data_IF_499443451693
#
_entry.id   IF_499443451693
#
_cell.length_a   1.000
_cell.length_b   1.000
_cell.length_c   1.000
_cell.angle_alpha   90.00
_cell.angle_beta   90.00
_cell.angle_gamma   90.00
#
_symmetry.space_group_name_H-M   'P 1'
#
loop_
_entity.id
_entity.type
_entity.pdbx_description
1 polymer ?
#
# COMPACT_ATOMS: atom_id res chain seq x y z
N UNK A 1 -12.24 4.29 -14.15
CA UNK A 1 -11.95 3.13 -13.37
C UNK A 1 -10.51 3.08 -13.72
N UNK A 2 -9.91 4.03 -13.44
CA UNK A 2 -8.15 4.64 -13.22
C UNK A 2 -7.80 3.73 -12.12
N UNK A 3 -6.39 2.78 -12.08
CA UNK A 3 -6.38 2.58 -10.70
C UNK A 3 -5.43 3.38 -10.18
N UNK A 4 -5.05 4.59 -10.49
CA UNK A 4 -4.43 5.58 -9.73
C UNK A 4 -5.24 6.03 -8.55
N UNK A 5 -4.54 6.80 -7.42
CA UNK A 5 -5.51 7.82 -6.63
C UNK A 5 -6.03 8.77 -7.02
N UNK A 6 -7.74 8.82 -6.56
CA UNK A 6 -8.00 10.12 -7.13
C UNK A 6 -7.33 11.31 -6.88
N UNK A 7 -7.11 11.80 -5.48
CA UNK A 7 -5.77 12.90 -5.25
C UNK A 7 -4.58 12.98 -6.30
N UNK A 8 -4.17 12.22 -6.62
CA UNK A 8 -3.27 12.26 -7.57
C UNK A 8 -2.91 12.97 -8.66
N UNK A 9 -4.26 12.06 -9.41
CA UNK A 9 -4.73 12.18 -10.92
C UNK A 9 -5.17 13.57 -10.55
N UNK A 10 -6.21 14.02 -9.48
CA UNK A 10 -6.56 15.88 -9.31
C UNK A 10 -5.41 16.97 -9.63
N UNK A 11 -4.30 16.47 -8.50
CA UNK A 11 -3.09 17.11 -8.88
C UNK A 11 -2.54 17.02 -9.73
N UNK A 12 -2.20 15.79 -10.37
CA UNK A 12 -1.36 16.16 -12.24
C UNK A 12 -2.47 16.89 -12.77
N UNK A 13 -3.89 16.94 -12.94
CA UNK A 13 -4.84 18.04 -13.52
C UNK A 13 -4.48 19.32 -13.58
N UNK A 14 -4.45 19.26 -12.26
CA UNK A 14 -4.16 21.17 -11.22
C UNK A 14 -2.71 21.19 -12.10
N UNK A 15 -1.95 20.13 -11.95
CA UNK A 15 -0.30 20.90 -12.68
C UNK A 15 -0.18 21.12 -14.03
N UNK A 16 -1.41 20.72 -15.12
CA UNK A 16 -1.55 20.62 -16.24
C UNK A 16 -1.29 19.32 -16.99
N UNK A 17 -1.55 18.27 -16.65
CA UNK A 17 -1.63 16.98 -16.98
C UNK A 17 -2.96 16.94 -18.00
N UNK A 18 -2.80 16.05 -19.13
CA UNK A 18 -3.99 15.79 -19.61
C UNK A 18 -4.55 14.72 -20.18
N UNK A 19 -5.20 14.11 -19.74
CA UNK A 19 -5.58 12.86 -19.27
C UNK A 19 -6.90 12.34 -20.60
N UNK A 20 -6.24 11.52 -21.44
CA UNK A 20 -6.98 11.04 -22.12
C UNK A 20 -7.53 9.56 -22.11
N UNK A 21 -9.04 9.12 -21.13
CA UNK A 21 -9.59 8.35 -20.91
C UNK A 21 -10.08 7.11 -22.29
N UNK A 22 -10.10 5.93 -22.01
CA UNK A 22 -10.18 5.15 -23.22
C UNK A 22 -9.46 5.05 -24.66
N UNK A 23 -8.51 4.90 -24.29
CA UNK A 23 -7.19 5.28 -25.27
C UNK A 23 -6.10 4.82 -25.38
N UNK A 24 -6.12 3.96 -26.25
CA UNK A 24 -4.68 2.80 -26.46
C UNK A 24 -3.70 2.88 -26.96
N UNK A 25 -2.45 3.32 -27.37
CA UNK A 25 -1.56 3.26 -27.53
C UNK A 25 -1.60 1.88 -28.74
N UNK A 26 -1.49 2.47 -30.34
CA UNK A 26 -1.33 1.56 -31.38
C UNK A 26 0.35 1.06 -31.83
N UNK A 27 0.69 2.65 -31.62
CA UNK A 27 2.42 2.85 -32.69
C UNK A 27 2.53 3.93 -32.75
N UNK A 28 4.16 4.17 -32.35
CA UNK A 28 5.01 5.03 -31.74
C UNK A 28 5.49 5.69 -33.89
N UNK A 29 5.00 6.67 -33.83
CA UNK A 29 5.72 7.14 -35.01
C UNK A 29 6.95 7.75 -34.72
N UNK A 30 8.09 7.84 -36.12
CA UNK A 30 9.17 8.33 -35.66
C UNK A 30 9.61 8.80 -37.06
N UNK A 31 10.82 9.52 -37.48
CA UNK A 31 11.68 10.19 -38.18
C UNK A 31 13.00 10.20 -38.05
N UNK A 32 14.12 10.04 -38.73
CA UNK A 32 15.25 10.18 -38.65
C UNK A 32 15.85 9.93 -36.78
N UNK A 33 14.81 8.95 -36.63
CA UNK A 33 15.51 7.56 -35.26
C UNK A 33 14.68 9.01 -33.94
N UNK A 34 13.80 10.21 -34.17
CA UNK A 34 13.34 10.95 -33.14
C UNK A 34 11.80 10.20 -33.12
N UNK A 35 10.93 10.33 -32.03
CA UNK A 35 9.92 10.14 -31.73
C UNK A 35 8.99 11.57 -32.14
N UNK A 36 8.26 11.33 -33.32
CA UNK A 36 6.48 12.56 -33.95
C UNK A 36 6.21 12.38 -33.60
N UNK A 37 5.36 11.26 -33.02
CA UNK A 37 4.00 11.01 -32.72
C UNK A 37 3.77 9.62 -31.61
N UNK A 38 2.22 9.63 -31.47
CA UNK A 38 1.80 7.92 -31.30
C UNK A 38 0.24 8.49 -31.90
N UNK A 39 0.37 6.98 -32.71
CA UNK A 39 -1.15 6.34 -33.24
C UNK A 39 -2.00 6.03 -31.95
N UNK A 40 -3.16 6.31 -31.54
CA UNK A 40 -4.09 5.97 -30.54
C UNK A 40 -5.19 5.39 -31.20
N UNK A 41 -5.27 4.41 -30.94
CA UNK A 41 -6.67 3.62 -30.67
C UNK A 41 -8.37 4.35 -29.38
N UNK A 42 -9.22 4.78 -29.98
CA UNK A 42 -10.41 5.29 -29.14
C UNK A 42 -10.89 3.56 -28.37
N UNK A 43 -11.46 3.70 -27.48
CA UNK A 43 -11.67 2.58 -27.05
C UNK A 43 -13.24 2.89 -26.48
N UNK A 44 -14.33 1.76 -26.82
CA UNK A 44 -15.21 1.94 -25.77
C UNK A 44 -15.39 0.42 -24.71
N UNK A 45 -16.47 0.75 -23.50
CA UNK A 45 -16.24 -0.34 -22.26
C UNK A 45 -17.03 -1.06 -22.99
N UNK A 46 -16.88 -2.25 -22.97
CA UNK A 46 -17.12 -3.58 -23.69
C UNK A 46 -18.31 -3.78 -22.90
N UNK A 47 -18.69 -5.62 -22.37
CA UNK A 47 -19.81 -5.81 -21.72
C UNK A 47 -19.42 -5.84 -20.42
N UNK A 48 -20.29 -6.21 -18.98
CA UNK A 48 -19.76 -6.54 -18.02
C UNK A 48 -19.35 -7.65 -17.84
N UNK A 49 -18.20 -8.42 -17.19
CA UNK A 49 -17.63 -9.42 -16.72
C UNK A 49 -18.57 -9.81 -15.66
N UNK A 50 -18.22 -11.40 -14.95
CA UNK A 50 -18.90 -11.65 -13.85
C UNK A 50 -18.74 -10.63 -12.69
N UNK A 51 -17.95 -10.28 -12.82
CA UNK A 51 -17.02 -9.31 -11.75
C UNK A 51 -17.77 -7.77 -12.19
N UNK A 52 -18.56 -7.28 -12.31
CA UNK A 52 -19.43 -6.29 -12.87
C UNK A 52 -18.07 -5.23 -14.01
N UNK A 53 -16.40 -5.55 -13.88
CA UNK A 53 -16.00 -5.26 -14.92
C UNK A 53 -16.23 -4.79 -16.05
N UNK A 54 -15.90 -3.54 -17.18
CA UNK A 54 -16.16 -3.76 -18.36
C UNK A 54 -14.62 -3.22 -18.92
N UNK A 55 -14.41 -4.03 -19.97
CA UNK A 55 -13.02 -4.33 -20.54
C UNK A 55 -13.05 -3.22 -21.78
N UNK A 56 -12.06 -2.46 -21.77
CA UNK A 56 -12.09 -1.93 -23.01
C UNK A 56 -12.29 -2.50 -24.06
N UNK A 57 -12.68 -2.11 -25.34
CA UNK A 57 -12.54 -2.91 -26.57
C UNK A 57 -12.23 -1.60 -27.61
N UNK A 58 -11.55 -2.23 -28.82
CA UNK A 58 -11.22 -1.16 -29.88
C UNK A 58 -12.17 -1.02 -30.74
N UNK A 59 -12.71 0.61 -31.06
CA UNK A 59 -13.58 0.99 -31.70
C UNK A 59 -13.30 1.11 -33.08
N UNK A 60 -11.75 1.24 -33.75
CA UNK A 60 -11.63 1.38 -34.99
C UNK A 60 -11.23 2.16 -35.57
N UNK A 61 -11.23 3.52 -34.39
CA UNK A 61 -11.30 4.91 -34.71
C UNK A 61 -9.55 5.58 -34.47
N UNK A 62 -9.32 5.83 -35.01
CA UNK A 62 -7.60 5.99 -34.50
C UNK A 62 -7.18 7.77 -35.09
N UNK A 63 -6.73 8.10 -34.11
CA UNK A 63 -5.78 9.25 -33.69
C UNK A 63 -4.50 9.53 -34.13
N UNK A 64 -3.92 10.77 -34.36
CA UNK A 64 -2.41 10.51 -34.04
C UNK A 64 -2.43 11.96 -33.09
N UNK A 65 -1.63 11.78 -32.43
CA UNK A 65 -1.27 13.04 -31.42
C UNK A 65 0.00 13.04 -31.90
N UNK A 66 0.49 14.42 -32.28
CA UNK A 66 1.82 14.94 -32.24
C UNK A 66 2.94 15.23 -30.75
N UNK A 67 4.01 14.47 -30.61
CA UNK A 67 4.76 14.52 -29.68
C UNK A 67 6.18 14.36 -29.34
N UNK A 68 7.01 14.14 -28.95
CA UNK A 68 8.31 14.39 -29.10
C UNK A 68 9.14 13.50 -28.10
N UNK A 69 8.17 12.81 -27.03
CA UNK A 69 8.58 11.89 -26.23
C UNK A 69 7.53 10.84 -25.70
N UNK A 70 7.57 9.33 -26.12
CA UNK A 70 7.05 8.71 -25.10
C UNK A 70 7.60 8.16 -24.16
N UNK A 71 6.70 7.61 -23.02
CA UNK A 71 7.28 6.79 -21.57
C UNK A 71 6.23 5.69 -21.23
N UNK A 72 6.78 4.55 -21.39
CA UNK A 72 5.64 3.55 -20.72
C UNK A 72 5.78 3.15 -19.36
N UNK A 73 4.36 3.38 -19.03
CA UNK A 73 3.88 3.40 -17.99
C UNK A 73 2.91 2.58 -17.48
N UNK A 74 3.18 1.02 -18.30
CA UNK A 74 2.00 0.26 -18.09
C UNK A 74 1.66 -0.99 -17.44
N UNK A 75 2.98 -0.74 -16.20
CA UNK A 75 3.16 -1.82 -14.98
C UNK A 75 4.58 -2.41 -15.05
N UNK A 76 4.77 -3.28 -14.41
CA UNK A 76 6.01 -3.88 -14.07
C UNK A 76 5.83 -5.44 -13.77
N UNK A 77 7.00 -6.43 -14.05
CA UNK A 77 6.75 -7.63 -13.88
C UNK A 77 8.04 -7.95 -13.09
N UNK A 78 7.87 -9.39 -12.59
CA UNK A 78 9.65 -9.67 -11.72
C UNK A 78 10.17 -10.10 -13.38
N UNK A 79 11.57 -9.49 -13.12
CA UNK A 79 12.74 -10.05 -13.84
C UNK A 79 13.71 -10.53 -12.93
N UNK A 80 13.94 -12.33 -13.36
CA UNK A 80 14.48 -13.12 -12.18
C UNK A 80 16.06 -12.83 -12.52
N UNK A 81 16.20 -12.13 -14.16
CA UNK A 81 17.88 -12.06 -14.51
C UNK A 81 18.41 -13.57 -14.33
N UNK A 82 19.69 -13.58 -13.48
CA UNK A 82 20.53 -14.43 -13.61
C UNK A 82 20.02 -15.71 -12.43
N UNK A 83 18.95 -15.44 -11.97
CA UNK A 83 19.13 -16.35 -10.78
C UNK A 83 18.29 -17.49 -11.55
N UNK A 84 18.11 -18.94 -10.88
CA UNK A 84 18.44 -20.05 -11.36
C UNK A 84 16.42 -20.26 -10.60
N UNK A 85 15.52 -20.10 -11.51
CA UNK A 85 13.88 -20.47 -11.22
C UNK A 85 13.49 -21.58 -11.30
N UNK A 86 14.22 -22.60 -11.47
CA UNK A 86 14.09 -23.86 -11.92
C UNK A 86 13.36 -24.54 -10.27
N UNK A 87 14.28 -24.36 -9.66
CA UNK A 87 13.52 -24.57 -8.28
C UNK A 87 12.43 -23.89 -7.89
N UNK A 88 11.54 -22.63 -7.82
CA UNK A 88 10.95 -22.19 -7.60
C UNK A 88 9.82 -22.31 -8.53
N UNK A 89 8.37 -22.40 -7.80
CA UNK A 89 7.06 -22.31 -8.60
C UNK A 89 6.95 -21.02 -8.68
N UNK A 90 6.59 -20.33 -9.85
CA UNK A 90 6.01 -19.26 -10.34
C UNK A 90 4.73 -19.38 -10.56
N UNK A 91 3.86 -18.51 -10.25
CA UNK A 91 2.70 -17.88 -10.88
C UNK A 91 2.37 -17.89 -12.34
N UNK A 92 1.42 -17.66 -13.06
CA UNK A 92 1.68 -17.16 -14.00
C UNK A 92 1.41 -15.62 -14.73
N UNK A 93 1.78 -14.89 -13.63
CA UNK A 93 2.25 -13.26 -13.67
C UNK A 93 3.55 -13.19 -13.48
N UNK A 94 4.19 -14.26 -13.19
CA UNK A 94 5.78 -14.38 -13.06
C UNK A 94 6.22 -14.24 -11.70
N UNK A 95 5.69 -14.36 -10.89
CA UNK A 95 6.06 -14.18 -8.95
C UNK A 95 6.02 -15.37 -8.55
N UNK A 96 6.36 -15.49 -7.86
CA UNK A 96 7.12 -16.83 -6.79
C UNK A 96 5.92 -17.31 -6.12
N UNK A 97 5.54 -18.52 -5.63
CA UNK A 97 4.58 -19.28 -5.21
C UNK A 97 5.61 -19.37 -3.72
N UNK A 98 4.73 -18.61 -2.28
CA UNK A 98 5.26 -19.51 -0.93
C UNK A 98 4.26 -19.34 -0.13
N UNK A 99 4.63 -19.44 1.23
CA UNK A 99 3.28 -19.97 2.16
C UNK A 99 3.39 -18.53 2.67
N UNK A 100 1.93 -17.91 2.65
CA UNK A 100 1.48 -16.49 3.14
C UNK A 100 2.12 -15.99 4.50
N UNK A 101 2.43 -17.71 5.44
CA UNK A 101 2.56 -16.69 6.83
C UNK A 101 4.23 -16.92 7.12
N UNK A 102 4.62 -18.10 6.24
CA UNK A 102 6.26 -17.72 6.46
C UNK A 102 7.26 -17.19 5.21
N UNK A 103 6.21 -17.31 4.24
CA UNK A 103 7.11 -16.53 3.19
C UNK A 103 7.85 -17.61 2.35
N UNK A 104 7.70 -18.93 2.81
CA UNK A 104 9.26 -19.42 2.42
C UNK A 104 8.38 -20.44 1.20
N UNK A 105 9.28 -20.95 0.13
CA UNK A 105 8.77 -21.51 -0.86
C UNK A 105 8.78 -22.82 -0.97
N UNK A 106 8.42 -23.62 -2.03
CA UNK A 106 8.70 -24.93 -2.26
C UNK A 106 9.82 -25.74 -2.01
N UNK A 107 10.84 -24.95 -2.55
CA UNK A 107 12.44 -24.71 -2.18
C UNK A 107 12.97 -24.62 -0.33
N UNK A 108 12.73 -24.97 0.64
CA UNK A 108 12.87 -24.81 2.09
C UNK A 108 13.89 -24.18 2.11
N UNK A 109 14.84 -23.75 1.54
CA UNK A 109 16.05 -22.74 1.94
C UNK A 109 15.92 -21.44 1.16
N UNK A 110 14.97 -21.28 0.37
CA UNK A 110 14.82 -19.98 -0.27
C UNK A 110 12.88 -19.28 0.40
N UNK A 111 13.74 -18.20 0.89
CA UNK A 111 11.91 -16.96 1.11
C UNK A 111 12.23 -15.98 0.06
N UNK A 112 10.77 -15.72 -0.10
CA UNK A 112 10.22 -14.89 -1.10
C UNK A 112 9.88 -13.41 -0.28
N UNK A 113 9.38 -12.35 -1.07
CA UNK A 113 8.63 -11.20 -0.04
C UNK A 113 8.58 -10.08 -0.73
N UNK A 114 7.73 -8.94 -0.58
CA UNK A 114 7.30 -8.19 -1.35
C UNK A 114 7.03 -8.24 -3.00
N UNK A 115 7.14 -7.52 -4.11
CA UNK A 115 6.72 -7.65 -5.21
C UNK A 115 6.72 -8.69 -5.97
N UNK A 116 7.71 -9.63 -5.98
CA UNK A 116 8.43 -10.58 -6.23
C UNK A 116 7.54 -11.90 -5.81
N UNK A 117 6.40 -11.76 -4.85
CA UNK A 117 5.32 -12.46 -4.11
C UNK A 117 4.36 -12.11 -4.56
N UNK A 118 3.85 -11.01 -3.86
CA UNK A 118 2.65 -10.53 -4.52
C UNK A 118 2.39 -9.66 -5.81
N UNK A 119 3.26 -9.31 -6.75
CA UNK A 119 3.39 -8.09 -7.58
C UNK A 119 2.91 -7.05 -6.88
N UNK A 120 3.58 -6.00 -7.44
CA UNK A 120 3.12 -4.47 -7.28
C UNK A 120 2.44 -4.17 -6.27
N UNK A 121 2.99 -3.25 -4.62
CA UNK A 121 2.55 -3.03 -3.90
C UNK A 121 3.09 -2.06 -3.16
N UNK A 122 2.52 -1.39 -2.28
CA UNK A 122 3.20 -0.15 -1.89
C UNK A 122 4.64 -0.77 -1.09
N UNK A 123 5.45 0.37 -1.19
CA UNK A 123 7.05 0.06 -0.28
C UNK A 123 6.99 -0.84 1.10
N UNK A 124 5.90 0.12 1.79
CA UNK A 124 5.90 -0.10 3.43
C UNK A 124 5.23 -1.90 3.81
N UNK A 125 4.27 -2.63 2.55
CA UNK A 125 4.55 -3.89 2.46
C UNK A 125 5.25 -4.73 2.09
N UNK A 126 6.40 -4.45 0.97
CA UNK A 126 7.58 -5.11 0.88
C UNK A 126 8.84 -5.12 2.31
N UNK A 127 8.54 -3.99 2.84
CA UNK A 127 9.20 -3.77 4.29
C UNK A 127 8.70 -4.57 5.18
N UNK A 128 7.01 -4.97 5.25
CA UNK A 128 6.70 -5.46 6.52
C UNK A 128 6.73 -7.39 5.84
N UNK A 129 6.61 -7.35 4.58
CA UNK A 129 7.02 -9.04 4.15
C UNK A 129 8.63 -9.30 4.25
N UNK A 130 9.38 -8.57 4.27
CA UNK A 130 11.07 -8.50 4.28
C UNK A 130 11.15 -8.86 5.46
N UNK A 131 11.10 -8.59 6.95
CA UNK A 131 10.67 -8.69 8.56
C UNK A 131 10.13 -9.70 8.75
N UNK A 132 9.06 -10.25 8.37
CA UNK A 132 8.44 -11.65 8.23
C UNK A 132 9.09 -12.70 7.86
N UNK A 133 9.38 -12.35 6.28
CA UNK A 133 10.50 -13.28 6.08
C UNK A 133 11.70 -13.45 6.50
N UNK A 134 12.41 -12.72 7.21
CA UNK A 134 13.98 -12.71 7.99
C UNK A 134 13.80 -13.34 9.24
N UNK A 135 12.62 -13.47 9.58
CA UNK A 135 12.40 -14.24 10.97
C UNK A 135 12.14 -15.14 10.51
N UNK A 136 11.65 -15.71 9.30
CA UNK A 136 11.75 -17.37 8.79
C UNK A 136 12.77 -17.77 8.78
N UNK A 137 13.56 -17.00 8.23
CA UNK A 137 14.97 -17.38 7.43
C UNK A 137 15.95 -17.67 9.07
N UNK A 138 15.96 -16.79 9.93
CA UNK A 138 16.64 -16.80 11.14
C UNK A 138 15.96 -18.03 12.19
N UNK A 139 14.96 -18.22 11.80
CA UNK A 139 14.00 -19.70 12.25
C UNK A 139 14.81 -20.84 11.41
N UNK A 140 14.90 -20.59 10.38
CA UNK A 140 15.34 -21.88 9.52
C UNK A 140 16.75 -22.33 9.80
N UNK A 141 17.47 -21.20 10.55
CA UNK A 141 19.03 -21.49 10.24
C UNK A 141 19.49 -22.32 11.67
N UNK A 142 18.22 -21.79 12.44
CA UNK A 142 18.72 -22.61 14.28
C UNK A 142 17.78 -23.84 13.96
N UNK A 143 18.35 -24.85 14.64
CA UNK A 143 18.03 -26.25 14.52
C UNK A 143 16.60 -26.14 16.09
N UNK A 144 15.69 -26.75 15.43
CA UNK A 144 14.76 -27.10 16.50
C UNK A 144 13.47 -25.80 16.82
N UNK A 145 13.80 -24.72 15.99
CA UNK A 145 12.96 -23.92 15.46
C UNK A 145 11.65 -24.08 14.85
N UNK A 146 10.53 -23.94 15.34
CA UNK A 146 9.46 -23.95 14.37
C UNK A 146 9.30 -22.94 13.51
N UNK A 147 9.07 -22.48 12.04
CA UNK A 147 8.72 -21.39 11.19
C UNK A 147 7.17 -20.42 12.08
N UNK A 148 6.31 -21.61 12.51
CA UNK A 148 5.12 -20.82 12.62
C UNK A 148 4.88 -20.82 13.78
N UNK A 149 5.70 -20.86 15.00
CA UNK A 149 5.20 -20.80 16.00
C UNK A 149 5.29 -19.05 16.98
N UNK A 150 4.46 -18.74 17.68
CA UNK A 150 4.18 -17.25 17.96
C UNK A 150 3.97 -16.37 16.95
N UNK A 151 3.70 -16.76 15.28
CA UNK A 151 3.01 -15.77 14.61
C UNK A 151 1.47 -16.06 14.37
N UNK A 152 1.41 -14.49 14.03
CA UNK A 152 0.23 -13.78 14.00
C UNK A 152 -0.51 -14.23 13.10
N UNK A 153 -1.39 -14.64 13.13
CA UNK A 153 -2.22 -15.16 11.70
C UNK A 153 -3.57 -14.33 11.85
N UNK A 154 -3.27 -12.66 11.51
CA UNK A 154 -3.98 -11.63 11.48
C UNK A 154 -5.10 -12.58 10.34
N UNK A 155 -6.19 -12.36 10.39
CA UNK A 155 -7.36 -12.58 9.67
C UNK A 155 -8.52 -10.70 9.40
N UNK A 156 -8.42 -10.21 8.69
CA UNK A 156 -8.33 -9.60 7.85
C UNK A 156 -10.14 -9.25 7.73
N UNK A 157 -10.75 -8.31 8.29
CA UNK A 157 -12.33 -8.80 7.94
C UNK A 157 -12.58 -7.73 6.58
N UNK A 158 -13.13 -7.75 6.08
CA UNK A 158 -13.32 -6.50 4.72
C UNK A 158 -14.84 -6.02 5.64
N UNK A 159 -14.66 -4.84 5.86
CA UNK A 159 -15.89 -4.27 6.59
C UNK A 159 -16.66 -3.41 5.40
N UNK A 160 -17.90 -3.71 5.59
CA UNK A 160 -18.93 -2.78 4.33
C UNK A 160 -18.68 -1.63 4.87
N UNK A 161 -18.01 -0.76 3.92
CA UNK A 161 -17.99 0.78 4.31
C UNK A 161 -19.57 1.45 4.04
N UNK A 162 -20.30 0.61 3.24
CA UNK A 162 -21.71 1.64 3.01
C UNK A 162 -22.53 1.24 3.44
N UNK A 163 -22.59 0.32 4.20
CA UNK A 163 -23.76 -0.02 5.39
C UNK A 163 -23.35 -0.18 6.95
N UNK A 164 -21.88 0.43 7.36
CA UNK A 164 -22.08 0.55 8.69
C UNK A 164 -23.28 1.58 8.84
N UNK A 165 -23.51 0.84 10.35
CA UNK A 165 -24.50 1.71 11.22
C UNK A 165 -23.41 2.43 11.82
N UNK A 166 -23.67 3.66 11.63
CA UNK A 166 -22.63 4.26 12.46
C UNK A 166 -24.21 5.13 13.53
N UNK A 167 -23.38 4.95 15.24
CA UNK A 167 -24.02 5.62 15.77
C UNK A 167 -23.99 7.10 15.60
N UNK A 168 -24.42 7.92 14.80
CA UNK A 168 -24.22 9.43 15.10
C UNK A 168 -25.05 10.14 15.69
N UNK A 169 -25.57 9.67 17.35
CA UNK A 169 -25.68 10.53 18.24
C UNK A 169 -24.40 11.07 19.06
N UNK A 170 -24.26 12.28 19.23
CA UNK A 170 -23.50 13.01 19.86
C UNK A 170 -21.73 13.04 18.68
N UNK A 171 -22.16 12.44 17.27
CA UNK A 171 -20.75 12.91 16.63
C UNK A 171 -20.79 14.29 16.22
N UNK A 172 -19.68 15.44 15.76
CA UNK A 172 -19.66 15.97 15.11
C UNK A 172 -19.81 15.85 13.40
N UNK A 173 -20.81 16.96 13.11
CA UNK A 173 -21.03 16.84 11.69
C UNK A 173 -20.13 17.68 11.15
N UNK A 174 -18.44 18.33 10.99
CA UNK A 174 -17.54 18.53 11.07
C UNK A 174 -16.79 18.20 9.91
N UNK A 175 -16.55 18.98 8.69
CA UNK A 175 -16.20 18.60 7.24
C UNK A 175 -14.71 18.35 7.83
N UNK A 176 -13.74 16.93 7.47
CA UNK A 176 -12.81 16.50 6.97
C UNK A 176 -12.05 18.02 6.56
N UNK A 177 -11.00 18.25 7.35
CA UNK A 177 -10.15 19.83 7.20
C UNK A 177 -9.10 18.65 6.07
N UNK A 178 -8.87 19.47 5.04
CA UNK A 178 -7.89 19.22 3.91
C UNK A 178 -6.98 20.32 4.09
N UNK A 179 -5.42 20.05 3.71
CA UNK A 179 -4.02 20.44 3.91
C UNK A 179 -4.40 21.40 2.87
N UNK A 180 -3.47 22.76 3.08
CA UNK A 180 -3.42 23.82 2.45
C UNK A 180 -2.21 23.61 0.63
N UNK A 181 -2.64 23.80 -0.07
CA UNK A 181 -2.31 24.02 -1.58
C UNK A 181 -1.13 25.28 -2.09
N UNK A 182 0.32 25.00 -2.33
CA UNK A 182 1.09 26.10 -2.77
C UNK A 182 0.99 25.80 -4.26
N UNK A 183 0.11 26.52 -4.79
CA UNK A 183 0.52 26.48 -6.65
C UNK A 183 1.52 26.71 -7.02
N UNK A 184 2.91 27.60 -6.39
CA UNK A 184 4.20 28.35 -6.96
C UNK A 184 5.12 27.61 -7.09
N UNK A 185 4.68 26.35 -6.04
CA UNK A 185 5.68 24.74 -5.95
C UNK A 185 5.19 23.62 -6.43
N UNK A 186 4.01 23.77 -7.30
CA UNK A 186 3.64 22.55 -8.30
C UNK A 186 4.03 22.09 -9.39
N UNK A 187 4.91 22.60 -10.18
CA UNK A 187 5.59 22.47 -11.22
C UNK A 187 7.34 22.59 -10.37
N UNK A 188 7.52 22.34 -9.44
CA UNK A 188 9.12 22.31 -8.88
C UNK A 188 9.01 20.72 -8.33
N UNK A 189 10.21 20.14 -7.76
CA UNK A 189 10.51 18.89 -7.28
C UNK A 189 10.09 19.61 -5.41
N UNK A 190 10.11 20.77 -5.30
CA UNK A 190 9.35 20.58 -4.01
C UNK A 190 7.84 20.26 -3.69
N UNK A 191 7.54 19.51 -2.49
CA UNK A 191 6.01 19.67 -1.85
C UNK A 191 5.57 20.88 -2.20
N UNK A 192 4.51 21.19 -2.84
CA UNK A 192 3.28 21.26 -2.85
C UNK A 192 2.36 21.60 -1.61
N UNK A 193 2.05 20.49 -0.74
CA UNK A 193 1.28 20.36 0.09
C UNK A 193 1.62 21.53 1.25
N UNK A 194 1.04 22.03 2.09
CA UNK A 194 0.75 22.64 3.15
C UNK A 194 0.75 22.30 4.21
N UNK A 195 1.52 21.88 5.30
CA UNK A 195 1.00 21.11 6.31
C UNK A 195 -0.34 21.95 7.06
N UNK A 196 -1.62 21.24 8.40
CA UNK A 196 -1.93 21.62 8.98
C UNK A 196 -1.52 23.02 9.94
N UNK A 197 -2.64 23.69 9.89
CA UNK A 197 -2.42 24.75 11.29
C UNK A 197 -2.62 24.32 12.44
N UNK A 198 -2.35 24.95 13.28
CA UNK A 198 -2.52 24.57 14.93
C UNK A 198 -4.37 24.42 14.50
N UNK A 199 -4.85 24.94 14.31
CA UNK A 199 -6.45 24.87 14.62
C UNK A 199 -7.16 24.10 13.66
N UNK A 200 -6.51 23.60 12.50
CA UNK A 200 -7.02 22.84 11.69
C UNK A 200 -6.51 21.38 12.43
N UNK A 201 -5.23 21.41 13.18
CA UNK A 201 -4.44 20.07 13.53
C UNK A 201 -6.32 19.69 14.78
N UNK A 202 -6.20 20.52 15.96
CA UNK A 202 -7.46 20.89 16.85
C UNK A 202 -8.39 19.98 16.50
N UNK A 203 -9.66 21.02 15.14
CA UNK A 203 -10.33 20.32 14.92
C UNK A 203 -10.64 18.68 14.16
N UNK A 204 -8.93 18.23 13.59
CA UNK A 204 -9.12 16.84 13.22
C UNK A 204 -8.93 15.92 14.37
N UNK A 205 -8.26 16.55 15.60
CA UNK A 205 -8.00 15.64 16.60
C UNK A 205 -9.25 15.58 17.14
N UNK A 206 -10.17 16.15 16.87
CA UNK A 206 -11.87 16.48 17.94
C UNK A 206 -12.59 15.39 17.26
N UNK A 207 -12.04 14.98 15.77
CA UNK A 207 -13.03 13.90 15.04
C UNK A 207 -12.25 12.72 15.27
N UNK A 208 -11.16 12.40 15.67
CA UNK A 208 -10.37 11.35 15.97
C UNK A 208 -11.11 10.47 16.34
N UNK A 209 -11.43 9.21 16.44
CA UNK A 209 -12.05 7.85 16.33
C UNK A 209 -10.69 7.01 17.73
N UNK A 210 -9.48 7.09 17.41
CA UNK A 210 -8.46 6.98 18.00
C UNK A 210 -8.64 5.33 17.63
N UNK A 211 -8.56 5.05 16.51
CA UNK A 211 -8.72 3.49 15.96
C UNK A 211 -7.29 3.25 15.85
N UNK A 212 -6.37 3.71 15.62
CA UNK A 212 -5.02 3.41 16.00
C UNK A 212 -4.04 3.56 17.19
N UNK A 213 -4.92 3.97 18.18
CA UNK A 213 -4.50 4.16 19.44
C UNK A 213 -3.99 3.16 20.14
N UNK A 214 -2.51 2.99 20.47
CA UNK A 214 -2.20 1.66 21.04
C UNK A 214 -2.69 1.56 22.88
N UNK A 215 -3.29 0.73 22.97
CA UNK A 215 -3.85 0.39 24.45
C UNK A 215 -3.21 -0.56 25.17
N UNK A 216 -2.64 -0.65 26.39
CA UNK A 216 -2.11 -1.53 27.22
C UNK A 216 -3.52 -2.55 27.64
N UNK A 217 -3.51 -3.55 27.88
CA UNK A 217 -4.14 -4.75 28.16
C UNK A 217 -3.80 -4.97 29.56
N UNK A 218 -4.64 -4.59 30.54
CA UNK A 218 -3.98 -4.24 32.36
C UNK A 218 -4.32 -5.58 32.66
N UNK A 219 -5.26 -6.43 31.81
CA UNK A 219 -5.01 -8.05 32.52
C UNK A 219 -4.27 -8.56 31.82
N UNK A 220 -3.47 -8.63 30.94
CA UNK A 220 -2.55 -9.45 30.26
C UNK A 220 -0.83 -8.55 30.72
N UNK A 221 -1.23 -7.48 31.54
CA UNK A 221 0.26 -6.60 31.43
C UNK A 221 0.74 -7.18 32.75
N UNK A 222 1.53 -7.53 33.03
CA UNK A 222 2.71 -8.26 34.07
C UNK A 222 3.67 -7.25 34.67
N UNK A 223 3.37 -5.81 34.01
CA UNK A 223 4.40 -4.78 34.53
C UNK A 223 6.26 -4.97 34.23
N UNK A 224 6.44 -5.68 33.58
CA UNK A 224 7.68 -5.97 33.52
C UNK A 224 8.60 -4.89 32.85
N UNK A 225 8.11 -3.57 32.62
CA UNK A 225 9.01 -2.37 32.08
C UNK A 225 9.54 -2.55 30.55
N UNK A 226 8.87 -3.25 29.56
CA UNK A 226 10.41 -3.62 28.54
C UNK A 226 9.58 -2.60 27.39
N UNK A 227 8.04 -2.61 27.38
CA UNK A 227 7.80 -1.37 27.06
C UNK A 227 8.18 0.31 27.01
N UNK A 228 8.82 0.49 28.49
CA UNK A 228 9.06 1.54 28.61
C UNK A 228 10.79 1.53 28.26
N UNK A 229 11.65 1.06 28.19
CA UNK A 229 12.81 0.49 27.79
C UNK A 229 12.64 0.71 26.06
N UNK A 230 11.80 0.60 25.05
CA UNK A 230 11.31 0.78 23.94
C UNK A 230 11.07 1.49 23.64
N UNK A 231 10.47 2.50 24.10
CA UNK A 231 9.42 3.74 23.69
C UNK A 231 11.02 4.85 23.38
N UNK A 232 11.50 5.21 22.19
CA UNK A 232 11.92 6.54 22.11
C UNK A 232 11.43 7.76 22.54
N UNK A 233 9.67 7.83 22.51
CA UNK A 233 9.47 9.04 22.87
C UNK A 233 9.08 9.16 24.30
N UNK A 234 9.93 8.47 25.38
CA UNK A 234 9.28 8.48 26.39
C UNK A 234 7.87 8.64 27.10
N UNK A 235 7.10 7.63 26.14
CA UNK A 235 5.52 8.27 25.87
C UNK A 235 4.90 7.23 26.98
N UNK A 236 5.48 6.23 27.46
CA UNK A 236 5.04 4.92 28.43
C UNK A 236 5.30 4.92 29.70
N UNK A 237 5.12 5.30 30.88
CA UNK A 237 5.50 4.68 32.20
C UNK A 237 4.92 3.53 32.84
N UNK A 238 5.27 2.92 33.89
CA UNK A 238 4.43 2.55 34.76
C UNK A 238 4.17 2.96 36.12
N UNK A 239 3.11 3.31 36.37
CA UNK A 239 2.54 3.53 37.43
C UNK A 239 2.29 2.36 38.66
N UNK A 240 3.09 2.60 39.73
CA UNK A 240 2.26 1.20 40.67
C UNK A 240 0.88 2.12 41.38
N UNK A 241 0.09 1.10 41.31
CA UNK A 241 -1.34 1.60 41.86
C UNK A 241 -1.82 0.55 42.87
N UNK A 242 -0.77 -0.52 43.41
CA UNK A 242 -1.18 -1.30 44.82
C UNK A 242 0.03 -1.77 45.26
N UNK A 243 0.50 -1.82 46.22
CA UNK A 243 1.19 -2.69 47.07
C UNK A 243 1.00 -3.62 47.47
N UNK A 244 1.23 -5.58 47.18
CA UNK A 244 0.54 -6.31 47.14
C UNK A 244 2.06 -6.72 48.21
N UNK A 245 1.04 -7.16 49.49
CA UNK A 245 2.00 -7.48 50.68
C UNK A 245 1.19 -8.93 50.75
N UNK A 246 2.26 -9.71 50.56
CA UNK A 246 2.22 -11.52 50.94
C UNK A 246 1.89 -11.62 51.96
N UNK A 247 0.23 -11.81 52.40
CA UNK A 247 0.02 -12.43 53.67
C UNK A 247 0.89 -13.62 53.85
N UNK A 248 1.21 -13.35 55.26
CA UNK A 248 1.67 -14.87 56.02
C UNK A 248 0.67 -15.76 56.35
N UNK A 249 0.72 -16.67 55.14
CA UNK A 249 -0.62 -18.16 55.77
C UNK A 249 0.50 -18.68 57.24
#
# INVERSE_FOLDING_TARGET
ELPADPEEVKEAMEEGVRFRFLTAPVEILGADGKVTGIRVERMALGEPDEKGRRKPVGTGEFETIALDSVIGAIGQTVDWGTLDTGALTTTKKGTAEADALTYQTAQPDIFVGGDCYTGPQFAIDAIAAGKEAAISLHRFVHPGQTLTAGRDRRVYRSLDKEHVLLATAGFDKDHRQMPGYNAAKAKTFSDARVTFTEEQVKKECARCLGCGATKVDSYLCIGCGLCTTKCKFDAIHLKKVRDWHAGSY
#
